data_IF_240532597437
#
_entry.id   IF_240532597437
#
_cell.length_a   1.000
_cell.length_b   1.000
_cell.length_c   1.000
_cell.angle_alpha   90.00
_cell.angle_beta   90.00
_cell.angle_gamma   90.00
#
_symmetry.space_group_name_H-M   'P 1'
#
loop_
_entity.id
_entity.type
_entity.pdbx_description
1 polymer ?
#
# COMPACT_ATOMS: atom_id res chain seq x y z
N UNK A 1 -10.11 18.06 -11.32
CA UNK A 1 -10.68 18.24 -9.54
C UNK A 1 -11.48 16.63 -9.53
N UNK A 2 -11.75 16.12 -8.21
CA UNK A 2 -12.55 14.75 -8.12
C UNK A 2 -14.09 14.94 -8.79
N UNK A 3 -14.32 14.87 -9.78
CA UNK A 3 -15.40 15.73 -10.10
C UNK A 3 -16.31 14.77 -10.37
N UNK A 4 -17.52 14.98 -9.80
CA UNK A 4 -19.05 14.24 -9.89
C UNK A 4 -18.87 14.03 -11.20
N UNK A 5 -20.43 12.73 -11.37
CA UNK A 5 -20.61 11.94 -12.26
C UNK A 5 -20.93 12.50 -13.74
N UNK A 6 -20.89 14.33 -13.84
CA UNK A 6 -21.77 14.99 -15.01
C UNK A 6 -20.24 15.60 -15.71
N UNK A 7 -19.50 15.49 -15.40
CA UNK A 7 -18.16 15.93 -16.14
C UNK A 7 -17.71 15.06 -17.19
N UNK A 8 -17.63 15.66 -18.50
CA UNK A 8 -17.56 15.21 -19.88
C UNK A 8 -16.18 15.74 -20.00
N UNK A 9 -15.73 16.44 -20.07
CA UNK A 9 -14.65 17.10 -20.73
C UNK A 9 -12.97 15.96 -19.94
N UNK A 10 -12.65 15.72 -21.84
CA UNK A 10 -11.21 14.60 -21.58
C UNK A 10 -11.87 13.24 -21.70
N UNK A 11 -13.28 12.64 -21.23
CA UNK A 11 -13.73 11.28 -21.49
C UNK A 11 -14.35 11.21 -22.40
N UNK A 12 -13.80 10.62 -23.98
CA UNK A 12 -14.64 10.06 -24.84
C UNK A 12 -15.45 9.06 -24.57
N UNK A 13 -16.59 8.80 -24.22
CA UNK A 13 -17.04 7.47 -24.05
C UNK A 13 -16.41 6.70 -25.11
N UNK A 14 -16.15 5.58 -25.41
CA UNK A 14 -16.28 4.58 -26.84
C UNK A 14 -17.28 4.22 -26.24
N UNK A 15 -18.10 3.76 -27.88
CA UNK A 15 -19.32 3.51 -27.95
C UNK A 15 -20.10 2.01 -27.21
N UNK A 16 -18.77 1.18 -26.44
CA UNK A 16 -18.92 0.12 -25.68
C UNK A 16 -20.15 0.68 -24.39
N UNK A 17 -21.10 0.02 -24.25
CA UNK A 17 -21.64 0.28 -22.86
C UNK A 17 -21.06 -0.27 -21.75
N UNK A 18 -20.38 1.15 -20.94
CA UNK A 18 -20.18 0.85 -20.15
C UNK A 18 -20.87 -0.16 -18.74
N UNK A 19 -20.91 -0.82 -18.52
CA UNK A 19 -21.48 -1.90 -17.58
C UNK A 19 -20.99 -1.25 -16.50
N UNK A 20 -22.30 -0.74 -15.90
CA UNK A 20 -22.50 -0.06 -14.09
C UNK A 20 -22.05 -0.77 -13.99
N UNK A 21 -20.58 -0.67 -12.88
CA UNK A 21 -20.08 -1.79 -12.08
C UNK A 21 -21.29 -1.85 -10.73
N UNK A 22 -21.50 -2.81 -9.40
CA UNK A 22 -21.81 -2.22 -8.69
C UNK A 22 -20.89 -1.77 -7.72
N UNK A 23 -21.46 -0.65 -7.01
CA UNK A 23 -20.20 0.32 -6.19
C UNK A 23 -19.50 -0.42 -5.68
N UNK A 24 -18.99 0.07 -4.34
CA UNK A 24 -17.69 -0.71 -3.52
C UNK A 24 -19.15 -1.51 -2.37
N UNK A 25 -19.76 -0.83 -1.91
CA UNK A 25 -21.12 -1.35 -1.25
C UNK A 25 -21.94 -2.43 -1.54
N UNK A 26 -21.91 -2.92 -2.79
CA UNK A 26 -22.51 -4.18 -3.72
C UNK A 26 -24.03 -3.47 -4.45
N UNK A 27 -24.05 -1.80 -4.34
CA UNK A 27 -25.27 -1.51 -4.52
C UNK A 27 -25.50 -1.13 -6.17
N UNK A 28 -26.53 -0.69 -6.92
CA UNK A 28 -26.24 0.21 -7.63
C UNK A 28 -26.03 1.75 -7.40
N UNK A 29 -24.71 2.17 -7.62
CA UNK A 29 -24.37 3.60 -6.96
C UNK A 29 -23.49 3.77 -8.01
N UNK A 30 -22.57 5.02 -7.49
CA UNK A 30 -21.71 5.87 -8.40
C UNK A 30 -20.78 5.26 -7.93
N UNK A 31 -19.55 5.43 -9.19
CA UNK A 31 -18.43 5.01 -8.93
C UNK A 31 -17.33 6.41 -9.92
N UNK A 32 -16.75 6.61 -9.89
CA UNK A 32 -15.62 7.31 -10.83
C UNK A 32 -14.72 5.98 -11.64
N UNK A 33 -14.63 6.63 -12.93
CA UNK A 33 -13.88 5.72 -13.95
C UNK A 33 -13.08 6.43 -14.98
N UNK A 34 -12.39 5.41 -15.30
CA UNK A 34 -10.79 5.45 -16.24
C UNK A 34 -11.49 4.58 -17.18
N UNK A 35 -12.33 5.04 -18.59
CA UNK A 35 -12.73 4.10 -19.93
C UNK A 35 -11.47 4.03 -20.36
N UNK A 36 -10.70 2.78 -20.04
CA UNK A 36 -9.65 2.25 -20.82
C UNK A 36 -10.38 1.04 -21.68
N UNK A 37 -11.34 0.97 -21.86
CA UNK A 37 -12.18 -0.18 -22.55
C UNK A 37 -12.34 -0.16 -24.13
N UNK A 38 -11.20 -0.91 -25.04
CA UNK A 38 -10.68 -0.25 -26.50
C UNK A 38 -9.92 1.07 -26.70
N UNK A 39 -9.27 1.58 -25.19
CA UNK A 39 -8.58 2.45 -25.92
C UNK A 39 -7.46 1.88 -26.17
N UNK A 40 -6.52 2.34 -26.73
CA UNK A 40 -5.09 2.20 -27.55
C UNK A 40 -3.95 2.09 -26.01
N UNK A 41 -3.09 0.85 -25.79
CA UNK A 41 -2.18 0.64 -25.34
C UNK A 41 -1.86 1.83 -24.94
N UNK A 42 -1.41 2.34 -23.50
CA UNK A 42 -0.58 3.41 -23.42
C UNK A 42 -1.24 4.89 -23.22
N UNK A 43 -2.70 4.81 -23.56
CA UNK A 43 -3.90 5.81 -23.01
C UNK A 43 -3.75 6.21 -22.04
N UNK A 44 -3.52 7.41 -21.87
CA UNK A 44 -3.65 7.97 -19.86
C UNK A 44 -4.62 8.66 -19.94
N UNK A 45 -5.18 8.38 -18.58
CA UNK A 45 -6.33 8.94 -17.95
C UNK A 45 -5.50 10.15 -16.62
N UNK A 46 -6.43 11.05 -15.74
CA UNK A 46 -5.51 11.43 -14.32
C UNK A 46 -7.07 12.37 -13.73
N UNK A 47 -7.06 11.90 -12.26
CA UNK A 47 -8.05 12.52 -11.31
C UNK A 47 -6.92 12.84 -10.49
N UNK A 48 -7.72 14.42 -10.06
CA UNK A 48 -6.49 15.13 -9.41
C UNK A 48 -7.61 15.51 -8.09
N UNK A 49 -7.36 15.54 -6.74
CA UNK A 49 -8.22 16.14 -5.78
C UNK A 49 -8.43 17.82 -5.85
N UNK A 50 -9.62 18.31 -5.44
CA UNK A 50 -9.01 19.12 -4.93
C UNK A 50 -8.58 19.87 -3.93
N UNK A 51 -7.74 20.84 -3.73
CA UNK A 51 -7.07 21.11 -2.57
C UNK A 51 -7.27 20.29 -1.49
N UNK A 52 -6.27 19.99 -0.32
CA UNK A 52 -6.68 19.73 0.63
C UNK A 52 -4.97 20.59 1.74
N UNK A 53 -5.62 20.63 2.58
CA UNK A 53 -4.58 20.95 3.83
C UNK A 53 -4.48 19.93 4.95
N UNK A 54 -3.27 19.76 4.56
CA UNK A 54 -3.10 18.57 5.85
C UNK A 54 -1.84 19.20 7.45
N UNK A 55 -2.27 21.02 7.46
CA UNK A 55 -1.54 21.76 8.46
C UNK A 55 -2.35 21.53 9.54
N UNK A 56 -1.82 21.37 10.84
CA UNK A 56 -1.97 21.38 11.81
C UNK A 56 -2.02 19.61 12.66
N UNK A 57 -1.89 19.03 11.51
CA UNK A 57 -1.35 17.36 11.64
C UNK A 57 -0.33 16.64 11.42
N UNK A 58 0.48 16.64 12.43
CA UNK A 58 1.87 16.42 12.55
C UNK A 58 1.81 14.81 12.11
N UNK A 59 0.81 13.62 12.57
CA UNK A 59 1.14 12.39 12.32
C UNK A 59 1.16 11.91 10.57
N UNK A 60 0.62 10.82 10.75
CA UNK A 60 0.87 9.98 9.33
C UNK A 60 -0.94 10.04 9.01
N UNK A 61 -0.77 10.26 7.22
CA UNK A 61 -2.13 10.33 6.85
C UNK A 61 -2.26 8.68 5.72
N UNK A 62 -3.54 8.47 6.16
CA UNK A 62 -3.92 7.29 4.85
C UNK A 62 -4.81 7.90 4.23
N UNK A 63 -4.50 7.14 2.77
CA UNK A 63 -5.38 7.02 2.18
C UNK A 63 -6.07 5.96 1.76
N UNK A 64 -7.36 6.32 1.74
CA UNK A 64 -7.60 5.39 1.78
C UNK A 64 -9.15 5.05 0.16
N UNK A 65 -9.14 4.06 -0.58
CA UNK A 65 -9.95 4.17 -1.40
C UNK A 65 -10.29 2.38 -2.42
N UNK A 66 -11.54 2.12 -2.61
CA UNK A 66 -12.19 1.09 -3.62
C UNK A 66 -11.05 0.90 -4.94
N UNK A 67 -10.56 0.19 -5.32
CA UNK A 67 -10.33 0.22 -6.91
C UNK A 67 -11.04 -1.27 -7.51
N UNK A 68 -11.46 -0.94 -8.73
CA UNK A 68 -11.91 -1.97 -9.94
C UNK A 68 -11.10 -1.87 -10.64
N UNK A 69 -10.17 -3.04 -10.81
CA UNK A 69 -9.31 -3.07 -11.54
C UNK A 69 -9.35 -4.93 -12.68
N UNK A 70 -9.95 -4.96 -13.49
CA UNK A 70 -10.50 -6.41 -14.17
C UNK A 70 -9.24 -7.01 -15.30
N UNK A 71 -8.86 -6.02 -15.87
CA UNK A 71 -8.01 -6.73 -17.16
C UNK A 71 -6.36 -7.20 -15.98
N UNK A 72 -6.50 -6.03 -15.54
CA UNK A 72 -5.04 -6.29 -14.42
C UNK A 72 -3.77 -6.25 -15.25
N UNK A 73 -3.99 -5.60 -16.41
CA UNK A 73 -2.86 -5.24 -17.24
C UNK A 73 -2.79 -3.77 -17.06
N UNK A 74 -4.34 -2.88 -17.16
CA UNK A 74 -3.94 -1.55 -16.63
C UNK A 74 -3.32 -1.18 -15.72
N UNK A 75 -2.89 0.03 -16.22
CA UNK A 75 -1.72 0.92 -14.38
C UNK A 75 -2.18 1.92 -13.62
N UNK A 76 -2.31 1.54 -12.40
CA UNK A 76 -3.26 2.78 -11.74
C UNK A 76 -1.97 3.28 -11.09
N UNK A 77 -1.77 3.97 -11.25
CA UNK A 77 -0.33 4.92 -10.10
C UNK A 77 -0.70 5.96 -9.33
N UNK A 78 -0.78 6.55 -8.47
CA UNK A 78 -1.09 7.08 -7.32
C UNK A 78 0.00 7.80 -6.70
N UNK A 79 -0.21 9.38 -6.96
CA UNK A 79 1.16 10.91 -6.77
C UNK A 79 -0.01 11.31 -5.57
N UNK A 80 1.50 11.90 -4.65
CA UNK A 80 0.77 13.45 -3.93
C UNK A 80 1.68 14.50 -4.46
N UNK A 81 1.23 15.41 -4.86
CA UNK A 81 1.63 16.98 -3.94
C UNK A 81 1.79 17.40 -2.91
N UNK A 82 2.95 18.26 -2.53
CA UNK A 82 2.39 18.89 -1.44
C UNK A 82 2.87 20.89 -1.27
N UNK A 83 2.81 20.95 -3.10
CA UNK A 83 2.57 22.56 -3.50
C UNK A 83 1.66 23.32 -4.59
N UNK A 84 0.49 22.60 -4.13
CA UNK A 84 -0.40 22.79 -4.68
C UNK A 84 -0.95 22.19 -5.90
N UNK A 85 -0.65 21.27 -6.13
CA UNK A 85 -0.03 20.03 -7.90
C UNK A 85 0.81 21.12 -8.90
N UNK A 86 1.72 21.62 -8.16
CA UNK A 86 2.75 22.39 -9.29
C UNK A 86 3.95 20.92 -9.75
N UNK A 87 3.93 20.36 -9.03
CA UNK A 87 4.89 18.96 -9.17
C UNK A 87 4.39 17.90 -8.15
N UNK A 88 4.97 17.05 -8.77
CA UNK A 88 4.09 15.67 -8.57
C UNK A 88 5.62 14.98 -8.59
N UNK A 89 6.04 14.08 -7.03
CA UNK A 89 7.10 13.42 -6.80
C UNK A 89 7.00 11.76 -8.20
N UNK A 90 7.73 10.83 -7.26
CA UNK A 90 7.92 9.23 -8.40
C UNK A 90 5.94 9.03 -7.72
N UNK A 91 5.71 8.26 -8.41
CA UNK A 91 4.55 7.26 -7.58
C UNK A 91 4.46 6.91 -6.18
N UNK A 92 3.90 7.16 -5.07
CA UNK A 92 3.77 6.32 -3.73
C UNK A 92 3.40 4.95 -4.29
N UNK A 93 2.28 4.87 -5.03
CA UNK A 93 2.00 3.33 -4.96
C UNK A 93 1.71 3.15 -7.10
N UNK A 94 1.95 1.90 -7.29
CA UNK A 94 1.61 1.46 -8.58
C UNK A 94 0.65 -0.02 -8.35
N UNK A 95 -0.52 0.09 -8.75
CA UNK A 95 -1.56 -1.01 -8.97
C UNK A 95 -1.71 -1.75 -10.15
N UNK A 96 -1.44 -2.84 -10.47
CA UNK A 96 -1.66 -3.53 -11.87
C UNK A 96 -2.64 -4.18 -11.86
N UNK A 97 -2.99 -4.90 -10.56
CA UNK A 97 -4.37 -5.74 -10.69
C UNK A 97 -5.09 -5.27 -9.80
N UNK A 98 -6.82 -5.70 -9.58
CA UNK A 98 -7.63 -5.65 -8.46
C UNK A 98 -8.36 -6.76 -9.50
N UNK A 99 -8.39 -7.76 -8.46
CA UNK A 99 -9.16 -8.92 -8.56
C UNK A 99 -10.51 -9.26 -9.93
N UNK A 100 -10.24 -10.24 -10.66
CA UNK A 100 -11.30 -11.36 -11.55
C UNK A 100 -12.27 -10.75 -11.83
N UNK A 101 -12.24 -10.67 -13.60
CA UNK A 101 -13.00 -10.34 -14.79
C UNK A 101 -14.49 -11.27 -14.37
N UNK A 102 -14.74 -12.11 -14.05
CA UNK A 102 -16.05 -12.59 -13.51
C UNK A 102 -17.13 -11.93 -12.76
N UNK A 103 -16.40 -11.14 -11.27
CA UNK A 103 -17.38 -10.27 -10.82
C UNK A 103 -17.07 -9.19 -10.20
N UNK A 104 -15.96 -8.41 -10.74
CA UNK A 104 -15.57 -6.83 -10.91
C UNK A 104 -16.32 -6.48 -9.70
N UNK A 105 -14.95 -6.95 -8.43
CA UNK A 105 -14.86 -7.08 -6.78
C UNK A 105 -13.87 -5.82 -6.85
N UNK A 106 -14.63 -4.31 -6.11
CA UNK A 106 -13.90 -3.33 -5.72
C UNK A 106 -13.21 -3.81 -4.69
N UNK A 107 -11.56 -3.75 -4.34
CA UNK A 107 -10.57 -3.75 -3.49
C UNK A 107 -10.03 -2.56 -2.71
N UNK A 108 -10.61 -2.43 -1.23
CA UNK A 108 -9.60 -1.68 -0.43
C UNK A 108 -8.90 -1.77 -1.04
N UNK A 109 -8.05 -0.99 -1.09
CA UNK A 109 -6.83 0.28 -1.38
C UNK A 109 -6.66 1.27 -0.25
N UNK A 110 -5.42 0.61 0.95
CA UNK A 110 -4.57 1.82 1.85
C UNK A 110 -3.40 2.30 1.13
N UNK A 111 -2.79 3.38 1.52
CA UNK A 111 -1.79 3.92 0.92
C UNK A 111 -0.77 5.38 1.93
N UNK A 112 -0.17 5.22 2.16
CA UNK A 112 0.41 5.94 3.77
C UNK A 112 0.81 7.03 2.85
N UNK A 113 0.53 8.08 3.37
CA UNK A 113 0.76 9.73 2.63
C UNK A 113 1.98 10.27 3.21
N UNK A 114 2.61 10.06 4.21
CA UNK A 114 3.28 10.35 4.93
C UNK A 114 3.06 11.50 6.15
N UNK A 115 4.14 12.01 6.55
CA UNK A 115 3.52 13.07 7.44
C UNK A 115 3.68 14.32 7.07
N UNK A 116 3.75 15.13 5.91
CA UNK A 116 3.30 15.81 5.64
C UNK A 116 2.64 17.28 6.59
N UNK A 117 2.86 18.53 6.69
CA UNK A 117 1.81 19.30 7.04
C UNK A 117 1.89 20.01 5.83
N UNK A 118 2.04 20.51 5.04
CA UNK A 118 2.10 21.21 3.80
C UNK A 118 0.09 21.74 4.36
N UNK A 119 -0.22 22.72 4.20
CA UNK A 119 -2.01 23.24 3.78
C UNK A 119 -1.98 23.09 1.83
N UNK A 120 -0.78 22.39 1.33
CA UNK A 120 -1.52 23.21 -0.40
C UNK A 120 -1.01 21.46 -0.95
N UNK A 121 -1.98 20.62 -0.33
CA UNK A 121 -2.02 19.25 -0.78
C UNK A 121 -2.62 18.56 -2.01
N UNK A 122 -1.84 18.31 -3.01
CA UNK A 122 -2.99 17.04 -3.97
C UNK A 122 -2.95 15.76 -4.24
N UNK A 123 -3.94 14.99 -4.34
CA UNK A 123 -3.81 13.69 -4.56
C UNK A 123 -4.22 13.66 -6.45
N UNK A 124 -2.91 12.81 -7.10
CA UNK A 124 -3.36 12.35 -8.41
C UNK A 124 -3.33 11.09 -8.51
N UNK A 125 -4.09 10.71 -9.17
CA UNK A 125 -4.45 8.90 -9.62
C UNK A 125 -4.06 9.36 -11.21
N UNK A 126 -3.31 8.52 -11.83
CA UNK A 126 -2.94 8.18 -13.31
C UNK A 126 -3.77 6.83 -13.73
N UNK A 127 -4.25 6.79 -15.35
CA UNK A 127 -4.40 4.89 -15.37
C UNK A 127 -3.54 4.89 -16.84
N UNK A 128 -3.21 4.25 -16.92
CA UNK A 128 -2.63 3.89 -18.20
C UNK A 128 -3.41 2.50 -18.79
N UNK A 129 -3.82 3.01 -19.90
CA UNK A 129 -4.88 1.61 -20.42
C UNK A 129 -3.79 0.82 -20.98
N UNK A 130 -4.43 -0.74 -21.63
CA UNK A 130 -3.78 -1.81 -21.80
C UNK A 130 -3.95 -2.65 -23.00
N UNK A 131 -5.35 -1.73 -23.71
CA UNK A 131 -6.02 -2.39 -24.61
C UNK A 131 -6.90 -3.57 -24.32
N UNK A 132 -7.81 -3.93 -23.03
CA UNK A 132 -7.79 -4.70 -22.77
C UNK A 132 -10.09 -4.40 -22.94
N UNK A 133 -10.68 -5.10 -22.55
CA UNK A 133 -12.27 -5.14 -22.59
C UNK A 133 -12.51 -4.39 -21.04
N UNK A 134 -12.30 -4.06 -20.39
CA UNK A 134 -12.67 -3.49 -18.83
C UNK A 134 -12.07 -1.94 -18.83
N UNK A 135 -12.83 -1.40 -17.81
CA UNK A 135 -12.91 -0.12 -17.43
C UNK A 135 -11.76 -0.20 -16.28
N UNK A 136 -11.27 0.64 -15.47
CA UNK A 136 -10.72 0.90 -14.17
C UNK A 136 -12.29 1.96 -13.00
N UNK A 137 -12.52 1.16 -12.13
CA UNK A 137 -13.47 1.80 -11.19
C UNK A 137 -12.58 2.41 -9.86
N UNK A 138 -13.19 3.29 -9.69
CA UNK A 138 -12.49 4.35 -8.21
C UNK A 138 -13.59 4.45 -7.13
N UNK A 139 -13.76 4.38 -5.94
CA UNK A 139 -14.83 4.54 -5.24
C UNK A 139 -14.10 4.62 -3.80
N UNK A 140 -15.74 5.32 -2.83
CA UNK A 140 -14.75 5.85 -1.29
C UNK A 140 -13.83 6.02 -1.18
N UNK A 141 -13.29 7.10 -1.66
CA UNK A 141 -12.19 7.55 -1.19
C UNK A 141 -11.97 8.56 0.30
N UNK A 142 -11.23 8.08 0.85
CA UNK A 142 -10.99 9.17 2.14
C UNK A 142 -9.56 9.04 2.47
N UNK A 143 -9.31 10.18 2.93
CA UNK A 143 -7.84 10.83 3.53
C UNK A 143 -8.26 10.83 5.19
N UNK A 144 -7.29 9.80 5.95
CA UNK A 144 -7.71 10.15 7.36
C UNK A 144 -6.34 10.67 8.37
N UNK A 145 -6.25 11.11 9.27
CA UNK A 145 -5.52 11.28 9.78
C UNK A 145 -5.01 9.99 10.44
N UNK A 146 -3.62 9.34 10.43
CA UNK A 146 -3.51 7.93 10.94
C UNK A 146 -2.24 7.93 12.18
N UNK A 147 -3.02 8.30 13.31
CA UNK A 147 -1.90 8.35 14.50
C UNK A 147 -0.77 7.14 14.74
N UNK A 148 0.74 6.95 14.56
CA UNK A 148 1.14 5.43 14.72
C UNK A 148 1.16 5.87 15.68
N UNK A 149 1.06 4.28 17.14
CA UNK A 149 1.83 4.16 17.83
C UNK A 149 3.29 3.08 17.50
N UNK A 150 4.03 3.85 17.87
CA UNK A 150 5.51 2.46 18.34
C UNK A 150 5.41 1.39 18.75
N UNK A 151 6.28 0.10 18.17
CA UNK A 151 5.91 -0.99 18.38
C UNK A 151 6.82 -1.26 19.87
N UNK A 152 6.05 -1.99 21.04
CA UNK A 152 6.34 -2.31 22.00
C UNK A 152 6.14 -3.27 22.50
N UNK A 153 6.34 -4.73 22.66
CA UNK A 153 6.01 -6.34 23.51
C UNK A 153 6.35 -7.32 22.82
N UNK A 154 5.43 -8.36 22.19
CA UNK A 154 5.96 -9.46 21.66
C UNK A 154 5.06 -9.51 20.53
N UNK A 155 5.24 -9.62 19.63
CA UNK A 155 4.67 -9.59 18.23
C UNK A 155 4.75 -11.15 17.47
N UNK A 156 4.54 -12.15 17.15
CA UNK A 156 4.55 -13.07 16.10
C UNK A 156 5.03 -12.92 14.75
N UNK A 157 5.32 -13.87 14.08
CA UNK A 157 5.64 -13.74 12.58
C UNK A 157 5.40 -14.87 12.34
N UNK A 158 3.88 -15.38 11.81
CA UNK A 158 3.15 -16.57 11.35
C UNK A 158 2.64 -17.01 10.15
N UNK A 159 2.75 -17.29 9.17
CA UNK A 159 2.05 -17.90 8.12
C UNK A 159 1.06 -18.52 8.09
N UNK A 160 0.80 -19.17 9.01
CA UNK A 160 -0.53 -20.17 9.02
C UNK A 160 -1.62 -19.51 9.92
N UNK A 161 -1.47 -18.18 10.93
CA UNK A 161 -2.50 -17.28 11.13
C UNK A 161 -2.80 -15.92 10.55
N UNK A 162 -4.15 -15.50 10.81
CA UNK A 162 -4.26 -14.27 10.25
C UNK A 162 -3.47 -13.08 11.04
N UNK A 163 -3.64 -11.95 10.02
CA UNK A 163 -2.85 -10.74 10.37
C UNK A 163 -3.52 -10.21 11.13
N UNK A 164 -3.18 -10.09 12.26
CA UNK A 164 -4.50 -9.48 13.32
C UNK A 164 -3.51 -8.26 14.12
N UNK A 165 -2.26 -7.18 13.66
CA UNK A 165 -1.71 -6.07 14.63
C UNK A 165 -1.17 -6.87 15.71
N UNK A 166 -1.11 -8.33 16.26
CA UNK A 166 -0.14 -8.77 17.20
C UNK A 166 0.95 -10.21 16.57
N UNK A 167 -0.02 -10.61 14.91
CA UNK A 167 1.19 -11.57 14.13
C UNK A 167 0.64 -10.87 12.92
N UNK A 168 2.24 -11.17 12.04
CA UNK A 168 2.00 -10.79 10.97
C UNK A 168 2.58 -12.15 9.73
N UNK A 169 1.85 -12.52 9.20
CA UNK A 169 2.14 -13.65 7.85
C UNK A 169 3.33 -13.35 7.17
N UNK A 170 3.87 -12.31 6.97
CA UNK A 170 5.38 -12.18 6.39
C UNK A 170 6.09 -10.99 7.46
N UNK A 171 7.47 -11.63 6.34
CA UNK A 171 8.46 -10.56 7.38
C UNK A 171 8.70 -9.05 6.92
N UNK A 172 7.85 -8.89 4.98
CA UNK A 172 7.24 -8.21 4.20
C UNK A 172 6.38 -7.19 5.17
N UNK A 173 5.42 -7.72 5.78
CA UNK A 173 4.59 -6.81 6.46
C UNK A 173 5.16 -6.43 7.88
N UNK A 174 5.75 -7.10 8.53
CA UNK A 174 6.47 -6.59 10.12
C UNK A 174 7.78 -5.34 9.80
N UNK A 175 8.32 -5.71 8.76
CA UNK A 175 9.28 -4.49 8.54
C UNK A 175 8.61 -3.30 7.73
N UNK A 176 7.83 -3.32 6.78
CA UNK A 176 6.86 -2.64 6.53
C UNK A 176 6.29 -1.70 7.77
N UNK A 177 5.39 -2.57 8.93
CA UNK A 177 5.56 -1.77 9.87
C UNK A 177 6.14 -0.80 10.97
N UNK A 178 7.19 -1.77 11.09
CA UNK A 178 8.63 -1.32 11.34
C UNK A 178 9.38 0.11 11.07
N UNK A 179 9.45 0.12 10.19
CA UNK A 179 9.77 1.32 9.34
C UNK A 179 8.93 2.24 9.07
N UNK A 180 7.36 1.70 9.59
CA UNK A 180 6.22 3.02 9.53
C UNK A 180 6.18 4.05 10.98
N UNK A 181 6.16 2.38 11.86
CA UNK A 181 5.89 3.26 13.31
C UNK A 181 6.79 3.24 14.24
N UNK A 182 8.51 2.97 13.83
CA UNK A 182 8.92 2.44 14.72
C UNK A 182 9.02 1.99 16.13
N UNK A 183 9.99 1.78 16.86
CA UNK A 183 10.46 1.05 17.87
C UNK A 183 9.86 2.09 19.17
N UNK A 184 8.80 1.79 20.26
CA UNK A 184 8.97 2.89 21.51
C UNK A 184 8.57 2.10 22.76
N UNK A 185 9.53 0.49 22.44
CA UNK A 185 9.97 -0.16 23.71
C UNK A 185 10.50 -1.34 23.31
N UNK A 186 11.05 -1.97 24.60
CA UNK A 186 11.35 -3.72 24.25
C UNK A 186 10.26 -3.96 23.27
N UNK A 187 11.12 -4.84 22.14
CA UNK A 187 10.06 -4.69 21.24
C UNK A 187 10.52 -6.35 20.81
N UNK A 188 9.93 -7.47 20.12
CA UNK A 188 10.00 -8.84 20.11
C UNK A 188 9.43 -9.50 18.99
N UNK A 189 9.87 -9.85 17.90
CA UNK A 189 9.14 -10.61 17.02
C UNK A 189 9.35 -12.04 16.93
N UNK A 190 8.24 -13.20 17.65
CA UNK A 190 8.79 -14.50 17.42
C UNK A 190 8.09 -14.68 16.45
N UNK A 191 9.25 -15.80 15.80
CA UNK A 191 8.99 -15.97 14.29
C UNK A 191 8.42 -18.28 14.20
N UNK A 192 7.01 -18.01 13.97
CA UNK A 192 6.98 -19.47 13.77
C UNK A 192 7.79 -20.86 13.43
N UNK A 193 8.08 -21.48 14.40
CA UNK A 193 9.06 -22.58 13.67
C UNK A 193 8.99 -23.81 12.76
N UNK A 194 10.48 -24.12 11.72
CA UNK A 194 9.74 -24.42 11.01
C UNK A 194 8.81 -23.88 9.79
N UNK A 195 8.66 -22.71 9.16
CA UNK A 195 8.50 -21.73 8.22
C UNK A 195 9.65 -21.49 7.09
N UNK A 196 9.24 -21.35 5.99
CA UNK A 196 10.25 -20.92 5.20
C UNK A 196 9.48 -19.49 4.68
N UNK A 197 9.75 -18.66 4.80
CA UNK A 197 9.16 -17.21 3.89
C UNK A 197 10.23 -16.84 2.81
N UNK A 198 9.63 -16.71 1.76
CA UNK A 198 10.00 -16.69 0.24
C UNK A 198 9.92 -15.45 -0.30
N UNK A 199 10.66 -14.60 0.46
CA UNK A 199 9.98 -13.13 -0.38
C UNK A 199 11.16 -12.06 -0.52
N UNK A 200 11.02 -10.81 -1.17
CA UNK A 200 12.15 -9.90 -1.50
C UNK A 200 11.71 -8.81 0.04
N UNK A 201 12.09 -8.73 0.97
CA UNK A 201 11.80 -8.02 2.52
C UNK A 201 11.97 -6.00 1.66
N UNK A 202 11.62 -5.26 2.05
CA UNK A 202 12.21 -3.82 2.44
C UNK A 202 13.06 -3.61 2.67
N UNK A 203 14.18 -3.14 2.73
CA UNK A 203 14.99 -2.47 3.81
C UNK A 203 14.87 -1.99 5.05
N UNK A 204 15.35 -2.62 6.43
CA UNK A 204 15.25 -2.26 8.01
C UNK A 204 15.79 -0.96 7.75
N UNK A 205 14.85 -0.42 8.16
CA UNK A 205 15.32 1.24 8.20
C UNK A 205 15.37 1.54 9.85
N UNK A 206 15.08 1.13 10.72
CA UNK A 206 14.64 0.82 12.14
C UNK A 206 15.62 0.59 13.04
N UNK A 207 15.79 0.97 13.92
CA UNK A 207 16.58 -0.11 15.05
C UNK A 207 16.65 0.25 16.43
N UNK A 208 16.73 -1.04 17.16
CA UNK A 208 16.32 -0.58 18.61
C UNK A 208 17.64 0.47 19.32
N UNK A 209 17.53 -0.04 20.49
CA UNK A 209 18.54 0.85 21.51
C UNK A 209 18.46 0.32 23.04
N UNK A 210 19.43 0.36 23.24
CA UNK A 210 19.73 -0.88 24.76
C UNK A 210 18.32 -0.25 25.46
N UNK A 211 17.75 1.05 25.56
CA UNK A 211 16.19 0.92 26.25
C UNK A 211 15.20 0.32 25.64
N UNK A 212 15.15 0.14 24.66
CA UNK A 212 14.27 -0.30 23.80
C UNK A 212 14.51 -1.47 22.33
N UNK A 213 14.98 -2.52 22.88
CA UNK A 213 15.79 -3.22 22.11
C UNK A 213 14.64 -3.63 21.23
N UNK A 214 14.83 -4.54 19.65
CA UNK A 214 14.46 -4.74 18.40
C UNK A 214 15.11 -6.14 18.21
N UNK A 215 14.20 -7.11 18.45
CA UNK A 215 14.60 -8.79 18.81
C UNK A 215 13.80 -9.13 17.97
N UNK A 216 14.44 -10.48 16.70
CA UNK A 216 13.61 -11.21 16.07
C UNK A 216 14.17 -12.61 16.81
N UNK A 217 13.64 -13.12 17.05
CA UNK A 217 13.99 -14.71 17.76
C UNK A 217 12.99 -15.67 17.80
N UNK A 218 13.04 -16.78 17.85
CA UNK A 218 12.17 -18.20 17.56
C UNK A 218 10.81 -18.39 18.59
N UNK A 219 9.90 -18.35 18.05
CA UNK A 219 8.62 -18.38 18.89
C UNK A 219 8.79 -18.93 20.27
N UNK A 220 9.81 -20.14 20.26
CA UNK A 220 9.79 -20.99 21.77
C UNK A 220 11.31 -20.99 21.85
N UNK A 221 11.39 -20.24 23.18
CA UNK A 221 13.19 -20.03 23.13
C UNK A 221 14.05 -21.10 23.81
N UNK A 222 14.94 -21.80 22.84
CA UNK A 222 15.20 -22.63 22.80
C UNK A 222 16.74 -22.08 23.41
N UNK A 223 17.10 -22.91 24.08
CA UNK A 223 18.90 -22.65 24.64
C UNK A 223 19.67 -22.64 23.34
N UNK A 224 19.41 -23.22 22.41
CA UNK A 224 19.96 -23.28 21.05
C UNK A 224 20.17 -22.05 20.06
N UNK A 225 20.82 -21.56 19.95
CA UNK A 225 21.28 -20.63 18.47
C UNK A 225 20.47 -21.45 17.18
N UNK A 226 21.13 -22.40 17.20
CA UNK A 226 20.53 -23.50 15.81
C UNK A 226 18.90 -23.18 15.32
N UNK A 227 18.39 -22.80 16.74
CA UNK A 227 16.44 -22.74 16.31
C UNK A 227 16.26 -21.39 16.18
N UNK A 228 17.06 -20.30 16.16
CA UNK A 228 16.82 -19.13 15.74
C UNK A 228 16.24 -18.85 14.08
N UNK A 229 15.71 -17.91 14.06
CA UNK A 229 15.49 -17.28 12.27
C UNK A 229 16.60 -17.92 11.49
N UNK A 230 16.70 -18.50 10.23
CA UNK A 230 18.27 -18.59 9.92
C UNK A 230 17.75 -17.62 8.61
N UNK A 231 18.35 -16.73 8.24
CA UNK A 231 18.16 -16.06 6.80
C UNK A 231 18.99 -16.53 5.62
N UNK A 232 18.63 -17.06 4.84
CA UNK A 232 19.16 -17.50 3.83
C UNK A 232 19.02 -16.87 2.29
N UNK A 233 19.51 -16.22 1.31
CA UNK A 233 19.66 -15.77 0.40
C UNK A 233 19.21 -16.87 -0.89
N UNK A 234 18.08 -16.79 -1.21
CA UNK A 234 17.31 -17.15 -2.57
C UNK A 234 18.50 -16.82 -3.80
N UNK A 235 19.25 -17.64 -3.80
CA UNK A 235 20.46 -17.65 -5.32
C UNK A 235 21.51 -17.37 -4.85
N UNK A 236 22.33 -17.39 -5.51
CA UNK A 236 24.02 -17.52 -6.06
C UNK A 236 24.22 -16.11 -6.18
N UNK A 237 23.14 -14.84 -5.91
CA UNK A 237 23.41 -13.80 -6.09
C UNK A 237 24.52 -13.04 -4.95
N UNK A 238 25.43 -12.52 -5.07
CA UNK A 238 26.58 -12.09 -3.86
C UNK A 238 26.39 -10.69 -3.41
N UNK A 239 25.60 -11.52 -2.03
CA UNK A 239 25.57 -10.30 -1.04
C UNK A 239 24.15 -10.00 -0.28
N UNK A 240 24.19 -11.22 0.67
CA UNK A 240 23.55 -10.93 1.79
C UNK A 240 23.95 -9.35 2.74
N UNK A 241 23.04 -8.41 1.80
CA UNK A 241 23.13 -7.41 2.49
C UNK A 241 22.54 -7.10 4.34
N UNK A 242 23.00 -8.10 5.27
CA UNK A 242 22.30 -8.01 6.55
C UNK A 242 23.08 -6.28 7.16
N UNK A 243 22.64 -5.44 6.84
CA UNK A 243 22.75 -3.94 7.29
C UNK A 243 22.01 -3.58 8.54
N UNK A 244 22.68 -4.30 9.85
CA UNK A 244 21.88 -3.78 11.32
C UNK A 244 23.07 -3.08 11.69
N UNK A 245 22.49 -1.53 11.18
CA UNK A 245 22.95 -0.61 11.64
C UNK A 245 22.40 0.24 12.96
N UNK A 246 23.06 -0.54 14.19
CA UNK A 246 22.35 0.07 14.84
C UNK A 246 23.64 1.57 15.34
N UNK A 247 22.99 2.57 15.40
CA UNK A 247 23.37 3.62 15.96
C UNK A 247 24.28 3.68 17.52
N UNK A 248 25.19 3.52 18.05
CA UNK A 248 25.99 3.50 19.51
C UNK A 248 25.74 5.02 19.96
#
# INVERSE_FOLDING_TARGET
>A
QWHRNDYLTGWTPTSYNSVQLNDADGVAGAYAAFHSTGAASGSLGSLVSPLLSFAGYPDHKLLSFYLGNSSGADVVNVYLSTDGGLTYGSALATYTSGVNAFNKAFRRVALDLGTTTSSTVKIKITATADAGFSDIGLDNFQVVNRPLTPLSGTYTINNTLPDAGTNFASFTEAFSLLNLAGVGGPTTFRVANGQTFTEQTPPLTVSGTAAAPLLFQEATPSASLADNPTITTASNETGALVLLSGAD
#
